data_IF_710276391807
#
_entry.id   IF_710276391807
#
_cell.length_a   1.000
_cell.length_b   1.000
_cell.length_c   1.000
_cell.angle_alpha   90.00
_cell.angle_beta   90.00
_cell.angle_gamma   90.00
#
_symmetry.space_group_name_H-M   'P 1'
#
loop_
_entity.id
_entity.type
_entity.pdbx_description
1 polymer ?
#
# COMPACT_ATOMS: atom_id res chain seq x y z
N UNK A 1 -33.82 -2.90 -4.67
CA UNK A 1 -32.72 -2.22 -4.27
C UNK A 1 -32.13 -0.79 -4.48
N UNK A 2 -32.87 -0.31 -5.58
CA UNK A 2 -32.49 1.08 -6.05
C UNK A 2 -33.12 2.34 -5.32
N UNK A 3 -33.67 1.81 -4.10
CA UNK A 3 -34.13 3.11 -3.06
C UNK A 3 -32.64 3.26 -2.28
N UNK A 4 -31.91 2.01 -1.54
CA UNK A 4 -31.56 2.35 -0.66
C UNK A 4 -30.14 3.63 -1.06
N UNK A 5 -30.05 4.41 -0.39
CA UNK A 5 -29.12 4.95 -0.47
C UNK A 5 -27.66 4.76 0.43
N UNK A 6 -26.67 5.28 -0.07
CA UNK A 6 -25.49 4.49 0.51
C UNK A 6 -24.53 6.50 0.88
N UNK A 7 -23.92 5.95 2.20
CA UNK A 7 -23.03 6.52 2.83
C UNK A 7 -21.57 6.14 2.65
N UNK A 8 -20.50 7.00 2.13
CA UNK A 8 -19.72 6.46 1.84
C UNK A 8 -18.26 6.71 2.87
N UNK A 9 -17.88 6.35 3.86
CA UNK A 9 -17.13 6.73 5.23
C UNK A 9 -15.70 6.81 4.83
N UNK A 10 -14.98 7.93 4.50
CA UNK A 10 -13.39 7.92 4.13
C UNK A 10 -13.49 8.49 2.46
N UNK A 11 -12.57 9.16 1.92
CA UNK A 11 -12.84 9.52 0.90
C UNK A 11 -10.98 9.36 0.17
N UNK A 12 -11.00 8.82 0.59
CA UNK A 12 -9.20 8.39 0.24
C UNK A 12 -9.11 7.85 -1.09
N UNK A 13 -8.32 7.13 -1.50
CA UNK A 13 -8.09 6.46 -2.28
C UNK A 13 -8.64 5.00 -2.54
N UNK A 14 -9.32 4.54 -1.55
CA UNK A 14 -10.24 3.13 -1.94
C UNK A 14 -11.28 3.82 -1.97
N UNK A 15 -12.08 5.00 -1.18
CA UNK A 15 -13.39 4.93 -1.24
C UNK A 15 -13.69 5.84 -2.02
N UNK A 16 -13.20 7.03 -2.82
CA UNK A 16 -13.21 7.59 -4.09
C UNK A 16 -13.93 6.80 -5.18
N UNK A 17 -12.68 6.41 -5.49
CA UNK A 17 -13.29 5.22 -6.97
C UNK A 17 -14.10 4.54 -6.64
N UNK A 18 -14.52 3.70 -5.54
CA UNK A 18 -16.16 3.32 -5.08
C UNK A 18 -17.30 4.00 -5.18
N UNK A 19 -16.95 4.92 -4.45
CA UNK A 19 -18.48 6.32 -4.50
C UNK A 19 -18.15 6.84 -5.63
N UNK A 20 -17.26 6.99 -6.64
CA UNK A 20 -17.84 7.23 -8.17
C UNK A 20 -18.49 6.05 -8.82
N UNK A 21 -17.95 4.92 -8.80
CA UNK A 21 -18.47 3.94 -9.70
C UNK A 21 -20.13 3.72 -9.14
N UNK A 22 -20.33 3.54 -7.43
CA UNK A 22 -21.99 3.51 -7.07
C UNK A 22 -22.60 4.84 -7.57
N UNK A 23 -21.93 5.81 -7.55
CA UNK A 23 -22.46 7.36 -7.63
C UNK A 23 -22.63 7.68 -9.25
N UNK A 24 -22.38 6.56 -10.41
CA UNK A 24 -23.03 6.78 -11.66
C UNK A 24 -24.45 6.01 -11.91
N UNK A 25 -24.76 5.00 -10.65
CA UNK A 25 -25.93 4.12 -10.76
C UNK A 25 -26.95 4.67 -9.60
N UNK A 26 -26.53 5.16 -8.66
CA UNK A 26 -27.40 5.44 -7.47
C UNK A 26 -26.99 6.61 -6.74
N UNK A 27 -27.79 6.98 -5.53
CA UNK A 27 -27.27 7.87 -4.65
C UNK A 27 -26.32 7.34 -3.90
N UNK A 28 -25.31 8.34 -3.78
CA UNK A 28 -24.41 8.19 -2.53
C UNK A 28 -23.79 9.80 -2.22
N UNK A 29 -23.65 8.97 -0.55
CA UNK A 29 -23.19 10.92 -0.31
C UNK A 29 -21.87 10.14 0.35
N UNK A 30 -20.53 10.95 -0.18
CA UNK A 30 -19.65 10.78 0.36
C UNK A 30 -18.91 11.57 1.41
N UNK A 31 -18.82 10.79 2.62
CA UNK A 31 -18.59 11.44 3.75
C UNK A 31 -17.13 11.14 4.41
N UNK A 32 -16.78 12.71 4.46
CA UNK A 32 -15.14 12.74 4.58
C UNK A 32 -14.70 13.58 5.77
N UNK A 33 -14.31 13.60 6.99
CA UNK A 33 -13.57 14.18 8.26
C UNK A 33 -12.89 15.45 7.37
N UNK A 34 -11.69 15.39 6.52
CA UNK A 34 -11.46 16.70 5.96
C UNK A 34 -11.93 17.16 5.04
N UNK A 35 -12.36 18.95 5.41
CA UNK A 35 -12.76 19.60 4.82
C UNK A 35 -12.12 19.93 3.63
N UNK A 36 -10.84 19.86 3.81
CA UNK A 36 -10.29 20.46 2.26
C UNK A 36 -10.47 19.70 1.04
N UNK A 37 -10.51 18.65 1.51
CA UNK A 37 -10.40 17.14 0.95
C UNK A 37 -12.12 17.28 0.12
N UNK A 38 -12.98 18.08 0.46
CA UNK A 38 -14.46 18.12 0.77
C UNK A 38 -14.46 19.01 -0.63
N UNK A 39 -14.06 19.64 -0.38
CA UNK A 39 -13.60 21.04 -1.10
C UNK A 39 -13.32 20.53 -2.34
N UNK A 40 -12.18 20.04 -2.31
CA UNK A 40 -11.30 19.55 -3.92
C UNK A 40 -11.87 18.78 -4.35
N UNK A 41 -13.21 17.60 -4.08
CA UNK A 41 -13.91 17.00 -4.92
C UNK A 41 -15.11 17.74 -5.36
N UNK A 42 -15.65 18.55 -4.41
CA UNK A 42 -16.55 19.24 -5.04
C UNK A 42 -16.45 20.40 -6.24
N UNK A 43 -15.20 20.74 -6.47
CA UNK A 43 -14.46 21.22 -7.39
C UNK A 43 -13.85 20.45 -8.40
N UNK A 44 -14.50 19.06 -8.35
CA UNK A 44 -13.83 18.21 -9.52
C UNK A 44 -11.86 17.48 -9.59
N UNK A 45 -11.44 17.85 -8.17
CA UNK A 45 -10.72 17.95 -7.73
C UNK A 45 -9.93 16.62 -7.25
N UNK A 46 -9.63 15.54 -8.05
CA UNK A 46 -8.88 14.40 -6.85
C UNK A 46 -6.94 14.65 -6.31
N UNK A 47 -7.24 14.88 -5.78
CA UNK A 47 -5.83 14.99 -4.78
C UNK A 47 -4.72 13.52 -5.13
N UNK A 48 -5.48 12.20 -4.85
CA UNK A 48 -4.56 11.17 -4.78
C UNK A 48 -4.73 10.54 -6.18
N UNK A 49 -5.59 10.92 -7.44
CA UNK A 49 -5.09 10.79 -8.95
C UNK A 49 -5.27 9.38 -9.26
N UNK A 50 -6.46 9.29 -8.17
CA UNK A 50 -7.15 7.27 -8.71
C UNK A 50 -8.34 7.84 -9.67
N UNK A 51 -9.09 9.23 -9.65
CA UNK A 51 -10.00 9.27 -10.40
C UNK A 51 -9.93 10.90 -11.09
N UNK A 52 -10.31 10.51 -12.21
CA UNK A 52 -9.90 11.70 -13.36
C UNK A 52 -11.28 12.88 -13.05
N UNK A 53 -11.33 13.90 -13.45
CA UNK A 53 -12.32 15.16 -13.31
C UNK A 53 -13.89 14.52 -14.21
N UNK A 54 -13.26 14.18 -15.16
CA UNK A 54 -14.28 13.44 -16.13
C UNK A 54 -15.25 12.07 -14.90
N UNK A 55 -14.64 10.89 -14.57
CA UNK A 55 -15.12 10.24 -13.79
C UNK A 55 -16.24 10.80 -12.87
N UNK A 56 -15.53 11.70 -12.22
CA UNK A 56 -16.01 12.56 -10.94
C UNK A 56 -17.62 13.82 -11.33
N UNK A 57 -17.41 14.07 -12.70
CA UNK A 57 -18.54 14.37 -13.42
C UNK A 57 -19.76 13.28 -13.75
N UNK A 58 -19.38 12.44 -14.42
CA UNK A 58 -19.89 10.94 -14.88
C UNK A 58 -20.81 10.19 -13.18
N UNK A 59 -20.35 10.30 -12.15
CA UNK A 59 -21.24 10.20 -11.43
C UNK A 59 -22.05 11.14 -10.49
N UNK A 60 -23.01 11.12 -11.47
CA UNK A 60 -23.83 12.68 -11.22
C UNK A 60 -25.18 12.40 -10.43
N UNK A 61 -24.94 10.99 -9.09
CA UNK A 61 -25.72 10.98 -7.73
C UNK A 61 -24.76 10.58 -6.87
N UNK A 62 -23.47 11.22 -7.27
CA UNK A 62 -22.45 11.33 -5.94
C UNK A 62 -22.61 13.13 -5.42
N UNK A 63 -22.98 13.09 -4.39
CA UNK A 63 -22.78 14.39 -3.32
C UNK A 63 -21.34 14.25 -2.30
N UNK A 64 -20.59 15.27 -1.53
CA UNK A 64 -19.60 15.20 -1.08
C UNK A 64 -20.05 16.30 0.31
N UNK A 65 -19.66 15.83 1.87
CA UNK A 65 -20.47 16.37 2.93
C UNK A 65 -19.66 16.33 4.00
N UNK A 66 -19.27 16.75 4.39
CA UNK A 66 -18.40 16.59 6.46
C UNK A 66 -19.44 16.76 7.70
N UNK A 67 -20.63 16.61 7.04
CA UNK A 67 -21.72 17.17 8.02
C UNK A 67 -22.45 15.51 7.96
N UNK A 68 -22.31 15.21 9.47
CA UNK A 68 -23.27 14.04 10.07
C UNK A 68 -24.76 13.85 9.57
N UNK A 69 -25.10 14.82 9.70
CA UNK A 69 -26.65 14.90 9.34
C UNK A 69 -27.02 14.60 8.00
N UNK A 70 -26.39 14.66 7.13
CA UNK A 70 -26.53 14.49 5.30
C UNK A 70 -26.78 13.12 5.14
N UNK A 71 -26.01 12.22 6.32
CA UNK A 71 -26.19 10.95 6.11
C UNK A 71 -26.60 9.82 6.66
N UNK A 72 -27.70 10.91 7.65
CA UNK A 72 -28.59 10.08 8.31
C UNK A 72 -29.41 9.02 7.83
N UNK A 73 -30.32 10.06 6.91
CA UNK A 73 -31.36 9.43 5.69
C UNK A 73 -30.62 8.13 5.02
N UNK A 74 -29.25 7.76 4.75
CA UNK A 74 -28.42 6.29 4.32
C UNK A 74 -29.00 5.25 5.18
N UNK A 75 -28.81 3.93 4.30
CA UNK A 75 -29.08 2.67 4.90
C UNK A 75 -28.19 1.54 4.74
N UNK A 76 -27.33 1.80 3.81
CA UNK A 76 -26.14 1.66 3.77
C UNK A 76 -24.92 2.07 4.24
N UNK A 77 -23.89 1.85 4.52
CA UNK A 77 -22.64 2.75 5.12
C UNK A 77 -21.69 1.91 4.74
N UNK A 78 -20.89 2.02 4.00
CA UNK A 78 -19.89 1.72 3.41
C UNK A 78 -18.14 2.49 4.13
N UNK A 79 -17.67 2.27 4.75
CA UNK A 79 -16.66 2.43 5.89
C UNK A 79 -14.83 2.05 4.98
N UNK A 80 -14.32 3.28 4.31
CA UNK A 80 -13.21 3.26 3.69
C UNK A 80 -12.20 3.18 4.27
N UNK A 81 -12.06 3.93 5.80
CA UNK A 81 -11.10 4.18 6.16
C UNK A 81 -9.40 3.74 6.13
N UNK A 82 -8.58 4.60 6.38
CA UNK A 82 -7.11 3.66 6.62
C UNK A 82 -7.06 2.81 7.87
N UNK A 83 -5.77 1.71 7.63
CA UNK A 83 -5.84 1.06 8.54
C UNK A 83 -4.17 0.96 9.19
N UNK A 84 -3.80 1.95 9.55
CA UNK A 84 -2.14 1.52 9.41
C UNK A 84 -1.73 0.44 10.82
N UNK A 85 -0.15 0.75 10.87
CA UNK A 85 0.73 0.19 12.19
C UNK A 85 1.63 1.56 13.18
N UNK A 86 1.14 0.90 14.08
CA UNK A 86 2.31 1.99 15.25
C UNK A 86 3.27 1.72 14.96
N UNK A 87 4.28 2.89 15.48
CA UNK A 87 5.53 2.24 15.67
C UNK A 87 5.95 1.38 16.30
N UNK A 88 5.31 0.30 17.25
CA UNK A 88 5.91 -1.29 17.42
C UNK A 88 5.19 -2.19 16.33
N UNK A 89 4.92 -1.75 15.35
CA UNK A 89 4.46 -2.65 14.15
C UNK A 89 2.80 -3.22 15.04
N UNK A 90 2.09 -2.77 15.79
CA UNK A 90 0.73 -3.37 15.75
C UNK A 90 -0.30 -2.14 14.99
N UNK A 91 -1.37 -2.99 14.48
CA UNK A 91 -2.49 -2.36 13.82
C UNK A 91 -2.80 -1.53 14.98
N UNK A 92 -2.70 -0.32 14.23
CA UNK A 92 -3.56 1.03 14.67
C UNK A 92 -4.82 0.64 14.23
N UNK A 93 -5.94 0.48 15.00
CA UNK A 93 -7.56 0.66 14.59
C UNK A 93 -8.07 1.51 15.06
N UNK A 94 -7.56 2.96 15.42
CA UNK A 94 -8.21 3.86 15.49
C UNK A 94 -8.84 5.04 14.41
N UNK A 95 -8.73 4.71 13.61
CA UNK A 95 -9.64 5.57 12.45
C UNK A 95 -10.88 5.04 12.24
N UNK A 96 -10.69 3.05 12.38
CA UNK A 96 -11.85 2.31 12.37
C UNK A 96 -12.81 2.85 12.92
N UNK A 97 -12.45 2.41 14.85
CA UNK A 97 -12.99 2.59 16.13
C UNK A 97 -14.19 3.84 15.86
N UNK A 98 -13.21 5.37 15.28
CA UNK A 98 -14.02 6.27 15.01
C UNK A 98 -14.81 6.67 14.10
N UNK A 99 -14.90 5.76 13.30
CA UNK A 99 -15.54 5.35 11.49
C UNK A 99 -16.97 5.39 12.62
N UNK A 100 -16.48 4.05 13.13
CA UNK A 100 -17.81 2.96 13.80
C UNK A 100 -18.29 3.94 14.73
N UNK A 101 -17.94 4.84 15.82
CA UNK A 101 -18.22 5.25 16.52
C UNK A 101 -19.30 6.60 15.69
N UNK A 102 -18.66 7.18 14.63
CA UNK A 102 -19.79 7.86 13.92
C UNK A 102 -20.82 7.00 13.19
N UNK A 103 -20.54 5.89 12.46
CA UNK A 103 -22.03 5.42 12.09
C UNK A 103 -22.84 5.12 12.84
N UNK A 104 -22.40 4.40 14.13
CA UNK A 104 -22.78 4.18 15.12
C UNK A 104 -24.02 5.26 15.36
N UNK A 105 -23.76 6.41 15.97
CA UNK A 105 -24.37 7.66 16.18
C UNK A 105 -25.45 7.97 14.92
N UNK A 106 -25.68 7.13 13.85
CA UNK A 106 -26.68 7.56 13.02
C UNK A 106 -27.28 6.66 12.66
N UNK A 107 -26.99 5.11 13.03
CA UNK A 107 -26.96 3.91 12.95
C UNK A 107 -28.94 3.92 13.02
N UNK A 108 -29.84 3.29 12.12
CA UNK A 108 -30.76 2.92 12.48
C UNK A 108 -31.40 0.84 12.54
N UNK A 109 -32.23 0.86 12.65
CA UNK A 109 -33.03 -0.52 12.45
C UNK A 109 -33.06 -0.52 10.88
N UNK A 110 -32.78 -2.38 10.73
CA UNK A 110 -32.50 -2.51 9.14
C UNK A 110 -30.98 -2.06 8.20
N UNK A 111 -30.45 -1.35 8.51
CA UNK A 111 -29.36 -0.60 8.32
C UNK A 111 -28.09 -1.74 8.16
N UNK A 112 -27.08 -1.18 7.09
CA UNK A 112 -26.06 -2.28 6.90
C UNK A 112 -24.66 -1.39 7.20
N UNK A 113 -23.75 -2.03 7.35
CA UNK A 113 -22.08 -1.04 7.85
C UNK A 113 -21.34 -2.26 7.08
N UNK A 114 -21.30 -1.62 6.04
CA UNK A 114 -19.89 -2.63 5.28
C UNK A 114 -18.50 -1.92 5.27
N UNK A 115 -17.50 -2.99 5.77
CA UNK A 115 -16.17 -2.62 6.13
C UNK A 115 -15.35 -2.84 5.02
N UNK A 116 -14.18 -2.21 3.98
CA UNK A 116 -13.73 -2.45 3.33
C UNK A 116 -12.04 -2.06 3.59
N UNK A 117 -11.64 -1.75 4.92
CA UNK A 117 -10.60 -1.40 5.59
C UNK A 117 -9.83 -2.57 5.27
N UNK A 118 -8.82 -3.10 5.14
CA UNK A 118 -7.62 -4.44 5.84
C UNK A 118 -7.62 -4.36 7.22
N UNK A 119 -8.02 -5.58 8.06
CA UNK A 119 -7.95 -5.69 8.89
C UNK A 119 -7.93 -7.11 9.32
N UNK A 120 -7.29 -7.97 10.30
CA UNK A 120 -7.17 -8.85 10.62
C UNK A 120 -8.35 -10.19 10.69
N UNK A 121 -8.55 -10.91 10.99
CA UNK A 121 -9.74 -12.19 10.83
C UNK A 121 -10.22 -12.09 12.51
N UNK A 122 -11.53 -11.25 12.07
CA UNK A 122 -12.60 -11.13 13.25
C UNK A 122 -12.63 -9.35 13.69
N UNK A 123 -12.00 -8.66 13.05
CA UNK A 123 -11.75 -7.39 13.60
C UNK A 123 -13.35 -6.57 13.52
N UNK A 124 -14.36 -7.04 12.03
CA UNK A 124 -15.08 -6.44 12.25
C UNK A 124 -15.96 -6.77 13.29
N UNK A 125 -16.48 -8.16 13.56
CA UNK A 125 -17.21 -8.54 14.60
C UNK A 125 -16.53 -8.41 16.00
N UNK A 126 -15.62 -8.22 16.77
CA UNK A 126 -14.67 -8.19 17.59
C UNK A 126 -14.51 -6.37 18.27
N UNK A 127 -14.39 -5.96 17.31
CA UNK A 127 -14.29 -4.78 17.68
C UNK A 127 -15.23 -3.62 17.13
N UNK A 128 -15.42 -3.61 15.75
CA UNK A 128 -16.75 -2.55 15.07
C UNK A 128 -17.98 -2.68 16.07
N UNK A 129 -18.65 -3.91 15.51
CA UNK A 129 -19.47 -4.18 15.91
C UNK A 129 -19.98 -3.66 17.43
N UNK A 130 -19.10 -4.31 18.62
CA UNK A 130 -19.23 -3.81 20.09
C UNK A 130 -19.58 -2.09 20.04
N UNK A 131 -19.18 -1.57 19.38
CA UNK A 131 -19.05 -0.35 18.56
C UNK A 131 -20.26 0.46 18.02
N UNK A 132 -20.74 0.02 17.29
CA UNK A 132 -22.03 0.11 16.55
C UNK A 132 -22.91 0.37 17.57
N UNK A 133 -22.88 -1.15 18.37
CA UNK A 133 -24.17 -1.47 19.22
C UNK A 133 -24.24 -0.31 20.36
N UNK A 134 -22.80 0.00 21.22
CA UNK A 134 -22.18 0.53 22.06
C UNK A 134 -23.07 2.25 21.72
N UNK A 135 -23.56 2.89 20.43
CA UNK A 135 -23.22 3.82 19.54
C UNK A 135 -24.70 4.20 19.57
N UNK A 136 -25.21 3.22 18.48
CA UNK A 136 -26.77 3.14 18.05
C UNK A 136 -27.28 2.56 19.19
N UNK A 137 -27.15 1.61 20.43
CA UNK A 137 -28.06 1.35 21.01
C UNK A 137 -29.03 0.16 20.66
N UNK A 138 -28.35 -0.51 19.33
CA UNK A 138 -29.32 -1.46 18.41
C UNK A 138 -28.46 -2.52 18.97
N UNK A 139 -29.00 -4.12 17.97
CA UNK A 139 -28.73 -5.24 18.04
C UNK A 139 -27.79 -5.55 17.10
N UNK A 140 -26.94 -6.07 17.29
CA UNK A 140 -26.31 -7.30 15.93
C UNK A 140 -27.30 -8.08 15.23
N UNK A 141 -27.28 -8.37 14.17
CA UNK A 141 -27.88 -9.31 13.81
C UNK A 141 -29.22 -9.19 13.78
N UNK A 142 -30.07 -8.61 14.18
CA UNK A 142 -31.50 -8.07 14.62
C UNK A 142 -31.73 -6.79 14.60
N UNK A 143 -31.31 -5.70 14.86
CA UNK A 143 -31.96 -4.50 14.19
C UNK A 143 -30.78 -4.07 13.29
N UNK A 144 -29.56 -3.88 13.16
CA UNK A 144 -28.95 -3.79 12.48
C UNK A 144 -27.82 -4.88 11.75
N UNK A 145 -26.97 -5.08 10.58
CA UNK A 145 -26.19 -6.01 10.63
C UNK A 145 -24.78 -5.68 9.12
N UNK A 146 -23.83 -6.49 9.68
CA UNK A 146 -22.63 -5.75 9.04
C UNK A 146 -22.46 -6.76 7.47
N UNK A 147 -21.64 -6.36 7.33
CA UNK A 147 -21.13 -6.67 5.90
C UNK A 147 -19.46 -6.53 6.14
N UNK A 148 -18.74 -7.57 4.74
CA UNK A 148 -17.34 -7.17 4.68
C UNK A 148 -16.89 -7.31 2.95
N UNK A 149 -16.49 -6.20 2.54
CA UNK A 149 -15.92 -6.25 1.03
C UNK A 149 -14.66 -5.86 1.01
N UNK A 150 -12.96 -6.86 1.06
CA UNK A 150 -11.84 -5.94 0.79
C UNK A 150 -11.80 -5.27 -0.41
N UNK A 151 -10.87 -4.13 -0.33
CA UNK A 151 -10.33 -3.41 -1.24
C UNK A 151 -9.22 -4.17 -1.74
N UNK A 152 -8.90 -4.16 -3.28
CA UNK A 152 -8.12 -5.24 -4.12
C UNK A 152 -7.55 -4.20 -5.01
N UNK A 153 -7.71 -3.35 -5.31
CA UNK A 153 -7.05 -2.11 -6.05
C UNK A 153 -5.62 -2.08 -5.92
N UNK A 154 -4.73 -1.77 -6.48
CA UNK A 154 -3.56 -1.28 -6.39
C UNK A 154 -2.70 0.29 -6.78
N UNK A 155 -3.01 1.07 -5.76
CA UNK A 155 -2.48 2.15 -5.73
C UNK A 155 -1.47 2.13 -7.39
N UNK A 156 -2.18 3.27 -8.21
CA UNK A 156 -1.17 3.49 -9.43
C UNK A 156 -1.45 3.17 -10.66
N UNK A 157 -2.51 1.74 -10.23
CA UNK A 157 -2.62 0.78 -11.18
C UNK A 157 -3.72 0.76 -12.15
N UNK A 158 -3.29 1.00 -13.20
CA UNK A 158 -4.59 2.07 -14.21
C UNK A 158 -5.57 1.06 -14.86
N UNK A 159 -4.58 -0.89 -14.83
CA UNK A 159 -5.51 -1.38 -15.83
C UNK A 159 -6.46 -2.79 -14.86
N UNK A 160 -6.19 -2.49 -13.09
CA UNK A 160 -6.72 -3.23 -13.05
C UNK A 160 -7.33 -1.93 -11.42
N UNK A 161 -9.18 -1.73 -11.91
CA UNK A 161 -9.64 -1.01 -11.38
C UNK A 161 -10.81 -1.23 -10.92
N UNK A 162 -11.20 -0.82 -9.57
CA UNK A 162 -12.40 -1.20 -9.02
C UNK A 162 -13.66 -2.37 -9.54
N UNK A 163 -13.91 -1.57 -10.94
CA UNK A 163 -14.72 -2.76 -11.69
C UNK A 163 -14.23 -3.97 -11.98
N UNK A 164 -12.57 -3.97 -12.48
CA UNK A 164 -12.16 -5.03 -13.14
C UNK A 164 -11.85 -5.88 -12.17
N UNK A 165 -11.34 -6.06 -11.00
CA UNK A 165 -10.99 -6.86 -10.51
C UNK A 165 -12.23 -7.48 -9.40
N UNK A 166 -12.11 -8.91 -9.58
CA UNK A 166 -13.09 -9.78 -9.08
C UNK A 166 -13.24 -9.32 -7.54
N UNK A 167 -14.49 -8.99 -6.70
CA UNK A 167 -14.29 -8.56 -5.87
C UNK A 167 -14.88 -9.67 -4.36
N UNK A 168 -14.19 -9.47 -3.53
CA UNK A 168 -14.50 -10.69 -2.32
C UNK A 168 -15.89 -9.69 -1.72
N UNK A 169 -16.83 -10.35 -1.33
CA UNK A 169 -17.79 -10.12 -0.31
C UNK A 169 -18.83 -10.90 0.71
N UNK A 170 -18.90 -10.80 1.84
CA UNK A 170 -19.50 -11.34 2.56
C UNK A 170 -20.32 -10.38 3.50
N UNK A 171 -21.33 -11.36 4.44
CA UNK A 171 -22.12 -10.79 5.14
C UNK A 171 -22.38 -11.61 6.98
N UNK A 172 -22.84 -10.79 7.67
CA UNK A 172 -23.08 -11.33 8.94
C UNK A 172 -24.53 -12.61 9.18
N UNK A 173 -25.27 -12.47 8.38
CA UNK A 173 -26.49 -13.02 7.81
C UNK A 173 -26.60 -13.99 6.40
N UNK A 174 -26.94 -14.92 6.25
CA UNK A 174 -26.83 -15.72 4.46
C UNK A 174 -27.35 -14.36 3.77
N UNK A 175 -28.43 -13.66 4.37
CA UNK A 175 -29.28 -12.92 3.35
C UNK A 175 -28.62 -11.35 2.89
N UNK A 176 -28.33 -11.36 4.52
CA UNK A 176 -26.81 -9.83 4.30
C UNK A 176 -25.70 -10.11 3.27
N UNK A 177 -25.40 -11.19 3.16
CA UNK A 177 -24.03 -12.04 2.44
C UNK A 177 -24.55 -11.95 0.95
N UNK A 178 -25.72 -11.94 0.68
CA UNK A 178 -26.41 -11.82 -0.86
C UNK A 178 -26.84 -10.53 -0.65
N UNK A 179 -27.23 -10.00 -0.08
CA UNK A 179 -27.50 -8.34 -0.16
C UNK A 179 -26.70 -7.52 -0.56
N UNK A 180 -25.51 -7.55 0.14
CA UNK A 180 -24.09 -7.21 -0.32
C UNK A 180 -23.26 -7.52 -1.32
N UNK A 181 -23.67 -9.04 -1.55
CA UNK A 181 -23.08 -9.37 -3.17
C UNK A 181 -23.38 -9.02 -4.59
N UNK A 182 -25.11 -9.06 -3.99
CA UNK A 182 -25.68 -8.13 -5.26
C UNK A 182 -25.78 -6.90 -5.76
N UNK A 183 -25.16 -5.81 -4.11
CA UNK A 183 -25.11 -4.31 -4.49
C UNK A 183 -23.59 -4.34 -5.13
N UNK A 184 -22.42 -5.14 -4.68
CA UNK A 184 -21.22 -5.14 -5.29
C UNK A 184 -21.08 -5.50 -6.95
N UNK A 185 -22.18 -6.25 -7.45
CA UNK A 185 -22.76 -6.75 -8.89
C UNK A 185 -22.93 -5.97 -9.54
N UNK A 186 -23.65 -4.78 -9.08
CA UNK A 186 -24.05 -3.48 -9.63
C UNK A 186 -22.34 -3.02 -10.56
N UNK A 187 -21.45 -2.59 -9.98
CA UNK A 187 -20.50 -2.00 -10.15
C UNK A 187 -19.31 -3.09 -10.84
N UNK A 188 -19.21 -4.33 -10.05
CA UNK A 188 -18.00 -5.02 -10.39
C UNK A 188 -18.20 -5.79 -11.65
N UNK A 189 -17.70 -5.48 -12.67
CA UNK A 189 -17.48 -5.89 -14.23
C UNK A 189 -17.30 -7.65 -13.97
N UNK A 190 -16.18 -7.81 -13.22
CA UNK A 190 -15.37 -8.98 -13.47
C UNK A 190 -15.90 -9.73 -12.57
N UNK A 191 -17.16 -9.35 -11.82
CA UNK A 191 -17.90 -10.51 -10.97
C UNK A 191 -17.39 -10.41 -9.41
N UNK A 192 -18.09 -11.21 -8.54
CA UNK A 192 -17.86 -10.89 -6.96
C UNK A 192 -18.01 -12.65 -6.68
N UNK A 193 -16.49 -12.36 -5.24
CA UNK A 193 -16.99 -14.15 -4.59
C UNK A 193 -17.36 -13.99 -3.14
N UNK A 194 -18.72 -14.19 -2.89
CA UNK A 194 -18.91 -14.16 -1.86
C UNK A 194 -18.57 -15.49 -1.05
N UNK A 195 -18.05 -14.69 0.33
CA UNK A 195 -17.20 -15.79 1.21
C UNK A 195 -18.36 -16.53 1.84
N UNK A 196 -17.72 -17.18 2.69
CA UNK A 196 -18.60 -18.08 3.44
C UNK A 196 -18.95 -17.33 5.01
N UNK A 197 -18.42 -15.90 5.89
CA UNK A 197 -18.77 -15.10 6.84
C UNK A 197 -17.57 -14.28 6.42
N UNK A 198 -17.78 -13.08 7.48
CA UNK A 198 -16.79 -12.38 7.43
C UNK A 198 -15.02 -12.48 7.28
N UNK A 199 -14.96 -13.58 8.46
CA UNK A 199 -14.22 -13.66 8.50
C UNK A 199 -12.80 -14.19 8.16
N UNK A 200 -13.54 -15.10 6.90
CA UNK A 200 -13.13 -15.64 5.87
C UNK A 200 -12.63 -14.73 4.75
N UNK A 201 -13.56 -13.48 4.38
CA UNK A 201 -13.23 -12.58 3.60
C UNK A 201 -12.03 -11.66 3.77
N UNK A 202 -11.99 -11.35 5.16
CA UNK A 202 -10.81 -10.59 5.86
C UNK A 202 -9.76 -11.28 6.06
N UNK A 203 -10.08 -12.46 6.13
CA UNK A 203 -8.75 -13.71 6.08
C UNK A 203 -8.15 -13.71 4.94
N UNK A 204 -8.76 -13.74 4.13
CA UNK A 204 -8.84 -13.89 2.39
C UNK A 204 -7.64 -12.41 1.90
N UNK A 205 -8.13 -11.16 2.42
CA UNK A 205 -7.56 -10.27 2.01
C UNK A 205 -6.09 -9.85 2.77
N UNK A 206 -6.12 -10.30 4.26
CA UNK A 206 -4.66 -10.12 4.72
C UNK A 206 -3.53 -11.50 4.06
N UNK A 207 -3.94 -12.10 3.41
CA UNK A 207 -3.04 -13.34 3.18
C UNK A 207 -2.72 -13.09 1.55
N UNK A 208 -3.51 -12.33 0.89
CA UNK A 208 -2.76 -12.15 -0.54
C UNK A 208 -1.37 -11.23 -0.51
N UNK A 209 -1.08 -10.33 0.49
CA UNK A 209 -0.16 -9.39 0.65
C UNK A 209 0.82 -10.22 1.17
N UNK A 210 0.47 -11.03 2.45
CA UNK A 210 1.36 -11.54 3.73
C UNK A 210 1.95 -12.92 2.33
N UNK A 211 1.47 -13.09 1.41
CA UNK A 211 1.80 -14.64 0.64
C UNK A 211 3.08 -13.79 -0.25
N UNK A 212 2.48 -12.87 -0.73
CA UNK A 212 3.86 -12.45 -1.58
C UNK A 212 4.33 -11.52 -0.93
N UNK A 213 4.58 -11.06 0.46
CA UNK A 213 5.69 -10.57 1.32
C UNK A 213 6.99 -12.08 1.44
N UNK A 214 6.18 -13.18 1.97
CA UNK A 214 6.81 -14.16 2.22
C UNK A 214 7.69 -14.31 1.09
N UNK A 215 7.26 -14.28 -0.27
CA UNK A 215 7.45 -14.40 -1.35
C UNK A 215 8.85 -14.12 -1.79
N UNK A 216 8.11 -12.71 -1.36
CA UNK A 216 9.43 -11.71 -1.67
C UNK A 216 10.70 -11.56 -0.77
N UNK A 217 10.43 -12.40 0.89
CA UNK A 217 11.07 -12.58 2.21
C UNK A 217 12.17 -13.91 1.28
N UNK A 218 11.55 -14.64 0.80
CA UNK A 218 12.88 -16.07 0.35
C UNK A 218 13.50 -15.60 -0.73
N UNK A 219 13.45 -14.48 -1.96
CA UNK A 219 13.64 -14.35 -3.29
C UNK A 219 14.88 -13.47 -2.48
N UNK A 220 14.98 -12.05 -1.37
CA UNK A 220 15.61 -11.83 -1.10
C UNK A 220 16.80 -12.44 -0.24
N UNK A 221 16.25 -13.85 0.67
CA UNK A 221 17.21 -14.55 1.45
C UNK A 221 18.34 -15.65 0.24
N UNK A 222 17.55 -15.87 -1.07
CA UNK A 222 18.48 -16.37 -1.85
C UNK A 222 19.59 -15.72 -2.66
N UNK A 223 19.15 -14.21 -2.55
CA UNK A 223 19.88 -13.11 -3.03
C UNK A 223 20.82 -12.87 -2.36
N UNK A 224 20.63 -12.67 -0.69
CA UNK A 224 21.77 -12.88 0.33
C UNK A 224 22.63 -14.41 0.14
N UNK A 225 22.73 -15.30 -0.05
CA UNK A 225 23.11 -16.34 -0.42
C UNK A 225 24.07 -16.73 -1.51
N UNK A 226 23.61 -16.39 -2.97
CA UNK A 226 24.00 -16.40 -4.08
C UNK A 226 25.08 -14.79 -3.84
N UNK A 227 24.87 -13.82 -3.40
CA UNK A 227 25.88 -13.07 -3.41
C UNK A 227 27.15 -13.53 -2.36
N UNK A 228 26.58 -14.68 -1.41
CA UNK A 228 28.12 -14.85 -0.70
C UNK A 228 28.53 -15.87 -1.58
N UNK A 229 27.91 -16.80 -2.53
CA UNK A 229 28.45 -17.78 -3.22
C UNK A 229 29.18 -16.72 -4.75
N UNK A 230 29.08 -15.76 -5.62
CA UNK A 230 29.31 -15.27 -6.33
C UNK A 230 29.02 -15.66 -7.17
N UNK A 231 27.60 -15.88 -7.08
CA UNK A 231 26.25 -16.18 -8.09
C UNK A 231 25.58 -15.08 -8.48
N UNK A 232 25.61 -14.13 -9.58
CA UNK A 232 24.34 -13.77 -10.23
C UNK A 232 23.25 -14.25 -9.96
N UNK A 233 22.49 -13.13 -9.05
CA UNK A 233 20.69 -13.34 -8.68
C UNK A 233 19.95 -13.85 -9.58
N UNK A 234 20.05 -12.37 -10.54
CA UNK A 234 19.06 -12.71 -11.68
C UNK A 234 19.17 -13.56 -12.51
N UNK A 235 20.77 -14.08 -12.66
CA UNK A 235 20.48 -15.42 -13.77
C UNK A 235 20.24 -16.54 -13.37
N UNK A 236 20.16 -16.53 -12.24
CA UNK A 236 19.46 -17.81 -11.44
C UNK A 236 17.80 -17.92 -11.82
N UNK A 237 17.14 -16.81 -11.35
CA UNK A 237 15.81 -16.44 -11.59
C UNK A 237 15.54 -16.68 -12.86
N UNK A 238 15.75 -15.87 -13.94
CA UNK A 238 15.87 -16.22 -15.04
C UNK A 238 15.72 -18.05 -15.29
N UNK A 239 17.05 -18.34 -15.12
CA UNK A 239 16.68 -20.11 -15.70
C UNK A 239 15.77 -20.75 -15.08
N UNK A 240 15.56 -20.40 -13.71
CA UNK A 240 14.10 -21.33 -12.41
C UNK A 240 13.21 -21.05 -13.37
N UNK A 241 13.32 -19.80 -13.55
CA UNK A 241 11.62 -19.19 -14.34
C UNK A 241 11.34 -20.07 -15.52
N UNK A 242 12.01 -20.41 -16.55
CA UNK A 242 11.94 -21.55 -17.44
C UNK A 242 11.34 -22.29 -17.18
N UNK A 243 10.59 -22.84 -15.76
CA UNK A 243 9.76 -24.01 -15.24
C UNK A 243 8.72 -23.05 -15.23
N UNK A 244 7.47 -23.83 -16.00
CA UNK A 244 6.02 -23.51 -15.68
C UNK A 244 5.52 -22.85 -14.66
N UNK A 245 5.43 -23.48 -13.56
CA UNK A 245 5.64 -23.23 -11.85
C UNK A 245 6.11 -22.42 -11.46
N UNK A 246 7.60 -22.07 -11.67
CA UNK A 246 7.64 -20.85 -10.92
C UNK A 246 7.37 -19.48 -10.63
N UNK A 247 7.45 -18.72 -9.70
CA UNK A 247 6.63 -18.00 -9.76
C UNK A 247 7.82 -16.32 -9.70
N UNK A 248 7.36 -15.29 -10.21
CA UNK A 248 8.48 -14.27 -10.83
C UNK A 248 8.68 -13.30 -9.91
N UNK A 249 9.00 -13.58 -8.56
CA UNK A 249 9.31 -12.82 -7.60
C UNK A 249 10.76 -12.66 -8.15
N UNK A 250 10.80 -10.96 -7.36
CA UNK A 250 12.15 -10.78 -7.49
C UNK A 250 12.90 -10.03 -6.21
N UNK A 251 14.09 -9.83 -6.00
CA UNK A 251 14.33 -9.42 -4.74
C UNK A 251 14.39 -7.47 -4.86
N UNK A 252 13.98 -7.11 -3.41
CA UNK A 252 14.12 -5.52 -3.63
C UNK A 252 13.60 -5.25 -1.90
N UNK A 253 13.41 -3.93 -1.73
CA UNK A 253 12.84 -3.35 -1.16
C UNK A 253 11.26 -3.39 -0.72
N UNK A 254 10.83 -4.09 0.15
CA UNK A 254 9.32 -3.95 0.50
C UNK A 254 8.77 -2.99 1.40
N UNK A 255 8.45 -2.06 0.66
CA UNK A 255 7.63 -1.28 1.03
C UNK A 255 6.11 -0.79 1.38
N UNK A 256 5.66 0.60 0.76
CA UNK A 256 3.78 0.93 1.07
C UNK A 256 3.30 0.25 2.24
N UNK A 257 2.29 0.70 2.20
CA UNK A 257 1.41 0.39 2.93
C UNK A 257 0.14 -0.88 2.84
N UNK A 258 0.30 -1.52 2.16
CA UNK A 258 -0.54 -3.07 1.95
C UNK A 258 0.58 -3.91 2.09
N UNK A 259 1.75 -4.48 1.41
CA UNK A 259 2.93 -5.57 0.97
C UNK A 259 3.58 -5.23 3.08
N UNK A 260 4.21 -4.17 3.08
CA UNK A 260 5.19 -4.09 4.83
C UNK A 260 3.65 -3.95 5.99
N UNK A 261 2.52 -4.02 5.22
CA UNK A 261 1.66 -4.02 6.52
C UNK A 261 0.16 -4.68 6.89
N UNK A 262 0.37 -5.33 6.33
CA UNK A 262 -0.67 -6.51 6.61
C UNK A 262 -0.78 -7.50 6.93
N UNK A 263 0.47 -7.97 6.72
CA UNK A 263 1.58 -9.11 7.39
C UNK A 263 1.52 -9.00 9.22
N UNK A 264 1.74 -7.63 9.51
CA UNK A 264 1.93 -7.56 11.05
C UNK A 264 0.11 -7.74 11.32
N UNK A 265 -0.44 -7.45 10.90
CA UNK A 265 -2.38 -7.53 11.11
C UNK A 265 -2.02 -9.30 11.54
N UNK A 266 -1.85 -10.18 10.36
CA UNK A 266 -2.06 -11.33 10.95
C UNK A 266 -1.49 -12.43 11.83
N UNK A 267 -0.19 -11.32 11.69
CA UNK A 267 0.71 -11.59 13.06
C UNK A 267 -0.02 -11.55 14.62
N UNK A 268 -0.13 -9.85 14.28
CA UNK A 268 -1.26 -9.68 15.64
C UNK A 268 -2.12 -10.91 16.27
N UNK A 269 -3.10 -10.90 15.45
CA UNK A 269 -3.86 -11.80 15.76
C UNK A 269 -3.45 -13.35 15.79
N UNK A 270 -2.47 -13.67 15.21
CA UNK A 270 -2.09 -15.18 15.55
C UNK A 270 -1.45 -15.48 16.93
N UNK A 271 -0.59 -14.01 17.49
CA UNK A 271 -0.15 -14.05 18.94
C UNK A 271 -1.27 -14.12 19.65
N UNK A 272 -2.22 -13.13 19.44
CA UNK A 272 -3.18 -13.42 20.58
C UNK A 272 -4.20 -14.23 20.50
N UNK A 273 -4.08 -15.51 19.81
CA UNK A 273 -4.69 -16.27 19.98
C UNK A 273 -3.34 -17.70 20.14
N UNK A 274 -2.16 -17.13 20.32
CA UNK A 274 -1.82 -17.94 21.28
C UNK A 274 -1.06 -18.61 19.88
N UNK A 275 -0.64 -18.67 18.72
CA UNK A 275 0.04 -18.95 17.41
C UNK A 275 1.52 -18.27 17.57
N UNK A 276 2.78 -19.08 17.60
CA UNK A 276 3.49 -17.51 16.76
C UNK A 276 4.06 -18.09 15.04
N UNK A 277 3.50 -17.11 14.37
CA UNK A 277 3.86 -17.37 13.20
C UNK A 277 5.46 -17.04 12.73
N UNK A 278 5.83 -17.90 12.64
CA UNK A 278 7.42 -17.97 12.34
C UNK A 278 8.29 -17.78 11.18
N UNK A 279 7.08 -18.33 10.28
CA UNK A 279 7.13 -18.02 8.94
C UNK A 279 7.52 -16.14 8.65
N UNK A 280 5.87 -16.37 8.91
CA UNK A 280 5.65 -14.53 8.28
C UNK A 280 6.38 -13.82 9.19
N UNK A 281 6.78 -13.77 10.50
CA UNK A 281 7.66 -12.92 11.58
C UNK A 281 9.74 -12.99 10.83
N UNK A 282 9.40 -13.96 10.31
CA UNK A 282 11.04 -14.22 9.88
C UNK A 282 10.77 -13.54 8.71
N UNK A 283 10.37 -13.81 7.66
CA UNK A 283 9.82 -13.06 6.20
C UNK A 283 10.21 -11.61 6.47
N UNK A 284 9.37 -11.08 7.69
CA UNK A 284 9.34 -9.71 8.10
C UNK A 284 10.22 -9.41 8.14
N UNK A 285 11.45 -9.83 9.20
CA UNK A 285 12.39 -9.49 9.76
C UNK A 285 13.46 -9.90 8.95
N UNK A 286 13.64 -10.04 7.87
CA UNK A 286 14.79 -10.36 6.25
C UNK A 286 14.22 -8.99 5.64
N UNK A 287 12.39 -9.13 4.88
CA UNK A 287 12.30 -7.94 4.39
C UNK A 287 12.80 -6.61 4.96
N UNK A 288 12.52 -6.41 6.19
CA UNK A 288 12.57 -4.87 6.99
C UNK A 288 14.06 -4.91 7.12
N UNK A 289 15.16 -5.44 7.16
CA UNK A 289 16.64 -5.51 7.06
C UNK A 289 17.41 -4.96 5.35
N UNK A 290 16.53 -5.60 4.71
CA UNK A 290 17.20 -5.32 3.10
C UNK A 290 17.93 -3.97 2.68
N UNK A 291 16.97 -2.86 3.19
CA UNK A 291 17.74 -1.71 3.16
C UNK A 291 19.20 -1.47 3.96
N UNK A 292 19.76 -2.09 5.45
CA UNK A 292 20.92 -2.08 5.59
C UNK A 292 21.80 -2.76 5.37
N UNK A 293 21.25 -3.99 4.53
CA UNK A 293 22.14 -5.05 3.73
C UNK A 293 22.66 -4.73 2.43
N UNK A 294 21.97 -3.85 1.63
CA UNK A 294 22.15 -3.09 0.39
C UNK A 294 23.34 -1.72 0.79
N UNK A 295 22.90 -0.95 2.37
CA UNK A 295 24.07 0.12 2.37
C UNK A 295 25.52 -0.92 3.03
N UNK A 296 24.88 -1.98 3.55
CA UNK A 296 26.61 -2.67 3.91
C UNK A 296 27.41 -3.24 2.49
N UNK A 297 26.40 -3.85 1.25
CA UNK A 297 27.27 -3.86 0.27
C UNK A 297 27.79 -3.01 -0.52
N UNK A 298 26.99 -1.66 -0.33
CA UNK A 298 27.73 -0.42 -1.56
C UNK A 298 28.94 -0.37 -0.23
N UNK A 299 28.70 -0.25 1.12
CA UNK A 299 30.00 0.42 1.39
C UNK A 299 31.41 -0.82 1.74
N UNK A 300 30.51 -1.76 1.74
CA UNK A 300 31.88 -2.68 0.97
C UNK A 300 32.66 -2.63 -0.29
N UNK A 301 31.67 -1.95 -1.61
CA UNK A 301 32.32 -2.01 -2.51
C UNK A 301 33.29 -0.61 -2.61
N UNK A 302 32.86 0.26 -1.73
CA UNK A 302 33.67 1.70 -1.87
C UNK A 302 34.35 1.28 -0.92
N UNK A 303 34.92 0.43 0.05
CA UNK A 303 36.72 0.41 0.24
C UNK A 303 37.20 -0.75 -0.91
N UNK A 304 36.67 -1.24 -1.29
CA UNK A 304 37.07 -2.25 -2.27
C UNK A 304 37.86 -1.38 -3.48
N UNK A 305 37.44 -0.34 -3.82
CA UNK A 305 37.49 0.54 -4.85
C UNK A 305 38.46 1.64 -4.01
N UNK A 306 38.68 1.99 -2.48
CA UNK A 306 39.87 3.11 -2.04
C UNK A 306 38.67 4.15 -1.83
N UNK A 307 37.55 4.19 -1.89
CA UNK A 307 36.76 5.63 -1.86
C UNK A 307 36.70 5.17 -0.36
N UNK A 308 36.70 6.77 0.45
CA UNK A 308 36.04 6.83 1.84
C UNK A 308 34.97 7.35 2.13
N UNK A 309 34.17 5.86 2.71
CA UNK A 309 32.31 6.31 3.49
C UNK A 309 32.52 7.22 3.89
N UNK A 310 33.12 7.67 5.24
CA UNK A 310 32.97 8.59 6.27
C UNK A 310 33.16 9.92 4.96
N UNK A 311 32.18 10.85 5.03
CA UNK A 311 31.65 12.32 4.27
C UNK A 311 31.69 11.83 2.62
N UNK A 312 31.43 10.45 2.17
CA UNK A 312 31.01 10.18 0.94
C UNK A 312 29.59 10.88 0.56
N UNK A 313 29.50 11.42 -0.79
CA UNK A 313 28.39 12.05 -1.18
C UNK A 313 27.70 11.05 -2.31
N UNK A 314 26.33 10.49 -1.77
CA UNK A 314 25.66 8.91 -2.03
C UNK A 314 24.56 9.71 -3.29
N UNK A 315 24.18 9.12 -3.94
CA UNK A 315 23.42 9.62 -4.98
C UNK A 315 22.25 8.11 -4.51
N UNK A 316 20.83 8.36 -4.16
CA UNK A 316 19.63 7.62 -3.94
C UNK A 316 18.51 8.06 -5.28
N UNK A 317 18.79 7.37 -6.06
CA UNK A 317 17.99 7.78 -7.45
C UNK A 317 16.42 6.64 -7.32
N UNK A 318 15.10 7.54 -6.62
CA UNK A 318 13.89 6.44 -6.39
C UNK A 318 13.95 6.67 -4.85
N UNK A 319 12.67 7.38 -4.68
CA UNK A 319 12.57 7.83 -3.05
C UNK A 319 11.14 6.90 -3.31
N UNK A 320 10.31 6.75 -3.76
CA UNK A 320 8.57 6.52 -3.82
C UNK A 320 8.60 5.03 -3.25
N UNK A 321 7.84 4.20 -3.15
CA UNK A 321 7.65 3.05 -2.30
C UNK A 321 7.04 2.21 -3.69
N UNK A 322 7.35 2.47 -5.05
CA UNK A 322 6.55 1.63 -5.97
C UNK A 322 6.86 2.71 -7.67
N UNK A 323 7.59 2.25 -8.54
CA UNK A 323 7.26 2.67 -9.71
C UNK A 323 6.59 3.73 -10.11
N UNK A 324 7.02 5.04 -10.92
CA UNK A 324 5.66 5.49 -11.85
C UNK A 324 4.56 5.90 -10.94
N UNK A 325 5.06 6.14 -9.69
CA UNK A 325 3.30 6.24 -8.56
C UNK A 325 4.26 7.36 -7.55
N UNK A 326 3.46 8.34 -7.29
CA UNK A 326 3.83 9.30 -6.40
C UNK A 326 3.64 9.40 -4.81
N UNK A 327 3.29 8.03 -4.61
CA UNK A 327 3.08 7.48 -3.48
C UNK A 327 4.45 7.22 -2.44
N UNK A 328 5.01 8.10 -1.36
CA UNK A 328 5.69 7.43 -0.35
C UNK A 328 5.54 6.95 0.88
N UNK A 329 4.56 6.35 1.14
CA UNK A 329 3.94 5.92 2.31
C UNK A 329 4.65 4.66 2.60
N UNK A 330 5.20 4.33 3.69
CA UNK A 330 5.81 3.71 4.01
C UNK A 330 7.19 2.82 2.91
N UNK A 331 7.95 3.86 2.33
CA UNK A 331 8.71 3.96 1.84
C UNK A 331 10.18 3.03 2.68
N UNK A 332 11.01 2.11 1.84
CA UNK A 332 12.14 1.58 2.55
C UNK A 332 13.69 1.89 2.09
N UNK A 333 13.25 2.92 0.95
CA UNK A 333 14.34 3.96 0.46
C UNK A 333 14.74 5.02 1.97
N UNK A 334 13.93 5.26 2.63
CA UNK A 334 14.42 5.68 3.82
C UNK A 334 15.09 5.22 4.69
N UNK A 335 15.48 3.61 4.64
CA UNK A 335 16.20 2.79 5.53
C UNK A 335 17.58 3.18 5.32
N UNK A 336 17.71 3.36 3.64
CA UNK A 336 18.61 3.83 3.15
C UNK A 336 19.38 5.20 3.24
N UNK A 337 18.51 6.09 3.74
CA UNK A 337 19.12 7.58 3.62
C UNK A 337 19.69 7.63 5.10
N UNK A 338 18.91 6.39 6.13
CA UNK A 338 19.34 6.59 7.55
C UNK A 338 20.45 6.20 7.73
N UNK A 339 20.74 4.90 7.23
CA UNK A 339 21.66 3.87 7.45
C UNK A 339 23.04 4.69 6.56
N UNK A 340 23.16 5.36 5.47
CA UNK A 340 24.24 5.85 4.95
C UNK A 340 24.50 6.71 5.97
N UNK A 341 23.10 7.73 6.35
CA UNK A 341 23.24 9.04 7.86
C UNK A 341 24.00 8.30 8.61
N UNK A 342 23.91 7.18 8.98
CA UNK A 342 25.01 6.85 10.33
C UNK A 342 26.16 6.53 10.49
N UNK A 343 26.50 6.39 8.85
CA UNK A 343 27.90 5.84 8.35
C UNK A 343 28.82 7.71 8.36
N UNK A 344 27.86 8.72 8.57
CA UNK A 344 28.38 9.95 8.55
C UNK A 344 28.66 10.38 6.59
N UNK A 345 27.98 9.38 6.08
CA UNK A 345 27.63 10.47 4.30
C UNK A 345 26.85 11.33 3.94
N UNK A 346 26.68 11.87 3.07
CA UNK A 346 25.97 13.18 2.84
C UNK A 346 25.38 12.41 1.63
N UNK A 347 24.04 12.49 1.65
CA UNK A 347 23.20 11.61 1.29
C UNK A 347 22.03 13.03 0.05
N UNK A 348 22.13 12.56 -1.28
CA UNK A 348 21.17 13.44 -2.09
C UNK A 348 20.42 12.04 -2.41
N UNK A 349 18.81 12.75 -2.65
CA UNK A 349 17.73 11.65 -3.04
C UNK A 349 17.06 12.37 -3.94
N UNK A 350 17.37 11.88 -5.15
CA UNK A 350 16.41 12.44 -6.50
C UNK A 350 15.18 11.35 -7.21
N UNK A 351 14.13 11.56 -7.03
CA UNK A 351 12.77 11.13 -7.74
C UNK A 351 12.16 11.88 -8.53
N UNK A 352 11.71 11.46 -9.66
CA UNK A 352 10.81 12.58 -10.33
C UNK A 352 9.71 12.86 -9.97
N UNK A 353 9.02 11.60 -9.49
CA UNK A 353 7.63 11.58 -9.13
C UNK A 353 7.12 12.01 -7.65
N UNK A 354 7.84 12.06 -7.04
CA UNK A 354 7.88 12.82 -5.58
C UNK A 354 7.43 13.73 -5.31
N UNK A 355 6.52 13.71 -4.31
CA UNK A 355 5.79 15.54 -3.58
C UNK A 355 7.21 15.81 -2.59
N UNK A 356 7.81 17.42 -3.48
CA UNK A 356 8.88 17.12 -1.75
C UNK A 356 8.66 17.98 -0.70
N UNK A 357 7.54 18.42 -0.76
CA UNK A 357 6.91 18.98 0.31
C UNK A 357 6.61 17.99 1.66
N UNK A 358 6.19 17.05 0.64
CA UNK A 358 5.56 15.73 1.87
C UNK A 358 6.52 14.83 1.78
N UNK A 359 7.68 14.40 1.30
CA UNK A 359 8.80 13.99 1.97
C UNK A 359 9.64 14.84 2.55
N UNK A 360 9.99 16.32 2.85
CA UNK A 360 10.06 16.50 4.14
C UNK A 360 9.54 16.59 5.33
N UNK A 361 8.07 16.86 4.90
CA UNK A 361 6.87 16.35 6.13
C UNK A 361 6.65 15.24 7.10
N UNK A 362 7.14 14.21 6.04
CA UNK A 362 6.88 12.57 6.56
C UNK A 362 8.43 12.00 6.96
N UNK A 363 9.75 12.39 6.11
CA UNK A 363 10.42 11.48 6.44
C UNK A 363 11.66 12.65 6.56
N UNK A 364 11.60 13.80 6.90
CA UNK A 364 12.88 14.79 7.06
C UNK A 364 13.31 14.52 5.55
N UNK A 365 13.31 14.29 4.48
CA UNK A 365 14.18 14.33 3.08
C UNK A 365 13.77 15.40 2.51
N UNK A 366 14.93 15.89 1.73
CA UNK A 366 14.68 17.28 1.15
C UNK A 366 15.42 16.67 -0.20
N UNK A 367 14.18 16.44 -1.68
CA UNK A 367 14.92 15.54 -2.44
C UNK A 367 15.29 16.52 -3.04
N UNK A 368 16.40 16.63 -4.28
CA UNK A 368 17.14 17.82 -5.05
C UNK A 368 16.29 17.35 -6.66
N UNK A 369 16.50 18.67 -7.30
CA UNK A 369 16.07 19.06 -8.34
C UNK A 369 16.74 18.01 -9.36
N UNK A 370 17.84 18.05 -9.38
CA UNK A 370 18.38 17.19 -10.33
C UNK A 370 20.04 16.87 -10.06
N UNK A 371 20.14 15.42 -9.99
CA UNK A 371 21.66 15.00 -10.11
C UNK A 371 23.02 16.12 -10.27
N UNK A 372 23.64 16.08 -9.71
CA UNK A 372 24.81 17.02 -9.69
C UNK A 372 25.80 16.15 -10.50
N UNK A 373 26.36 16.34 -11.82
CA UNK A 373 27.69 15.56 -12.26
C UNK A 373 28.97 15.72 -11.52
N UNK A 374 29.75 14.36 -11.92
CA UNK A 374 30.52 14.30 -11.30
C UNK A 374 31.18 14.43 -9.59
N UNK A 375 29.74 14.31 -9.04
CA UNK A 375 29.96 14.87 -7.78
C UNK A 375 29.85 13.40 -6.38
N UNK A 376 28.98 12.17 -7.04
CA UNK A 376 29.15 11.03 -6.38
C UNK A 376 29.60 10.01 -6.17
N UNK A 377 30.28 9.92 -5.23
CA UNK A 377 31.37 8.47 -4.61
C UNK A 377 30.54 7.09 -4.72
N UNK A 378 29.18 6.69 -4.47
CA UNK A 378 28.07 6.14 -5.31
C UNK A 378 26.40 6.00 -5.64
N UNK A 379 26.29 5.58 -6.55
CA UNK A 379 25.13 5.76 -6.96
C UNK A 379 24.30 4.51 -6.36
N UNK A 380 23.22 4.67 -6.25
CA UNK A 380 22.06 3.64 -5.82
C UNK A 380 20.71 4.02 -6.37
N UNK A 381 20.24 2.99 -7.60
CA UNK A 381 19.01 2.74 -7.89
C UNK A 381 17.75 1.71 -7.50
N UNK A 382 17.31 3.10 -6.90
CA UNK A 382 16.34 2.34 -5.73
C UNK A 382 14.87 2.02 -6.25
N UNK A 383 14.70 2.79 -6.86
CA UNK A 383 12.96 2.74 -7.78
C UNK A 383 13.41 2.71 -8.88
N UNK A 384 12.71 1.62 -10.06
CA UNK A 384 12.59 1.48 -11.85
C UNK A 384 11.57 2.38 -12.30
N UNK A 385 11.65 3.76 -11.93
CA UNK A 385 10.92 4.81 -13.11
C UNK A 385 11.61 4.52 -14.21
N UNK A 386 10.33 4.68 -14.87
CA UNK A 386 10.61 5.08 -16.42
C UNK A 386 11.60 6.15 -16.41
N UNK A 387 11.98 7.40 -16.15
CA UNK A 387 12.90 8.17 -16.73
C UNK A 387 14.16 7.58 -16.40
N UNK A 388 14.57 6.72 -15.22
CA UNK A 388 15.21 5.91 -15.26
C UNK A 388 16.14 5.23 -16.00
N UNK A 389 15.21 4.80 -16.62
CA UNK A 389 14.94 3.39 -17.57
C UNK A 389 15.41 4.28 -18.87
N UNK A 390 15.26 5.24 -19.37
CA UNK A 390 15.13 5.71 -20.38
C UNK A 390 16.91 6.50 -20.28
N UNK A 391 17.56 6.60 -19.23
CA UNK A 391 18.89 7.22 -19.05
C UNK A 391 19.98 5.85 -19.86
N UNK A 392 20.73 6.76 -20.22
CA UNK A 392 21.86 5.67 -20.83
C UNK A 392 22.87 5.48 -19.84
N UNK A 393 23.55 4.53 -19.90
CA UNK A 393 24.96 3.77 -18.38
C UNK A 393 25.89 4.74 -18.38
N UNK A 394 25.99 5.49 -19.56
CA UNK A 394 26.66 6.68 -19.55
C UNK A 394 26.18 8.07 -18.79
N UNK A 395 25.43 7.92 -18.74
CA UNK A 395 24.12 9.36 -17.99
C UNK A 395 24.00 8.92 -17.08
N UNK A 396 24.09 7.85 -16.57
CA UNK A 396 23.83 7.71 -14.99
C UNK A 396 25.50 7.58 -14.53
N UNK A 397 26.34 6.90 -15.10
CA UNK A 397 28.27 7.08 -14.62
C UNK A 397 28.41 8.37 -14.82
N UNK A 398 27.45 9.92 -15.55
CA UNK A 398 28.65 11.21 -15.32
C UNK A 398 28.06 11.46 -14.03
N UNK A 399 27.04 11.13 -13.28
CA UNK A 399 26.66 12.09 -11.97
C UNK A 399 28.00 11.27 -10.72
N UNK A 400 28.44 9.93 -11.04
CA UNK A 400 29.74 9.93 -10.03
C UNK A 400 30.78 10.38 -10.48
N UNK A 401 31.81 10.62 -9.74
CA UNK A 401 33.34 11.19 -9.47
C UNK A 401 34.29 9.53 -10.67
N UNK A 402 35.29 9.85 -10.96
CA UNK A 402 35.89 9.01 -11.89
C UNK A 402 36.46 7.47 -11.33
N UNK A 403 35.87 7.57 -9.94
CA UNK A 403 35.73 6.36 -8.91
C UNK A 403 34.93 5.87 -7.93
N UNK A 404 33.91 6.22 -8.32
CA UNK A 404 32.44 5.52 -7.31
C UNK A 404 31.94 4.57 -7.99
N UNK A 405 31.26 3.57 -6.83
CA UNK A 405 30.33 2.46 -6.35
C UNK A 405 28.92 2.56 -8.08
N UNK A 406 28.72 1.78 -8.50
CA UNK A 406 27.19 1.92 -9.20
C UNK A 406 26.78 0.79 -8.69
N UNK A 407 25.33 0.90 -7.77
CA UNK A 407 24.72 -0.08 -7.55
C UNK A 407 23.47 -0.19 -7.53
N UNK A 408 23.29 -1.72 -8.28
CA UNK A 408 21.11 -1.48 -9.00
C UNK A 408 20.84 -2.50 -8.10
N UNK A 409 19.63 -1.93 -7.49
CA UNK A 409 18.44 -2.95 -5.92
C UNK A 409 17.38 -3.29 -7.35
N UNK A 410 17.00 -3.16 -9.02
CA UNK A 410 15.82 -3.31 -9.50
C UNK A 410 16.15 -3.86 -10.44
N UNK A 411 17.50 -4.51 -11.10
CA UNK A 411 17.84 -5.40 -12.30
C UNK A 411 17.67 -4.06 -13.49
N UNK A 412 17.92 -2.51 -13.47
CA UNK A 412 18.00 -2.09 -14.45
C UNK A 412 19.02 -2.11 -15.64
N UNK A 413 20.33 -2.34 -15.18
CA UNK A 413 21.19 -2.62 -15.73
C UNK A 413 21.49 -3.84 -15.67
N UNK A 414 22.70 -4.28 -16.83
CA UNK A 414 22.88 -5.78 -16.54
C UNK A 414 24.35 -5.68 -15.85
N UNK A 415 24.60 -7.02 -15.65
CA UNK A 415 25.78 -7.12 -13.88
C UNK A 415 27.55 -6.53 -14.33
N UNK A 416 27.22 -6.84 -15.96
CA UNK A 416 28.85 -5.96 -15.96
C UNK A 416 28.85 -4.90 -15.83
N UNK A 417 27.90 -4.09 -15.66
CA UNK A 417 27.39 -2.67 -16.18
C UNK A 417 27.81 -1.46 -14.54
N UNK A 418 27.77 -2.76 -13.86
CA UNK A 418 27.16 -1.98 -12.10
C UNK A 418 28.32 -3.14 -11.60
N UNK A 419 28.66 -2.07 -10.70
CA UNK A 419 29.51 -2.89 -9.26
C UNK A 419 28.74 -3.88 -8.36
N UNK A 420 27.37 -4.14 -8.25
CA UNK A 420 26.83 -4.64 -7.78
C UNK A 420 25.64 -4.43 -7.57
N UNK A 421 24.88 -5.83 -7.39
CA UNK A 421 23.07 -5.27 -7.66
C UNK A 421 22.67 -6.53 -6.60
N UNK A 422 21.65 -6.58 -5.89
CA UNK A 422 20.65 -7.62 -5.14
C UNK A 422 20.64 -8.90 -5.89
#
# INVERSE_FOLDING_TARGET
MSSKKIALVGLGYVGLPLAVEFGKKRSVIGFDINQHRINDLKNGVDSTLETTSEELKDAVHLSYTTNLEDIKDCTIFIVTVPTPIDKHKRPDLTPLEKSSETVGSVLKKGDIVIYESTVYPGATEEVCVPILEQQSGLKFNKDFYCGYSPERINPGDKEHRVTTIKKVTAGSTPEIATEVDELYQEIILAGTHKASNIKVAEAAKVIENTQRDVNIALINELALIFNKLDIDTESVLEAAGTKWNFLPFRPGLVGGHCIGVDPYYLTHKAIEVGYNPEMILAGRRLNDNMGSYVVDQVSKLMIKKRVHVVDANILIMGLTFKENCPDLRNTRVVDLVEEFGSFNCNVDVYDPWVNKDEAVHEYNIKPIDTPVEGKYDAIVLAVAHNEFKELSLEQIKAFGRDNHVLYDIKYLLKADEVDGRL
#
